data_IF_909998310851
#
_entry.id   IF_909998310851
#
_cell.length_a   1.000
_cell.length_b   1.000
_cell.length_c   1.000
_cell.angle_alpha   90.00
_cell.angle_beta   90.00
_cell.angle_gamma   90.00
#
_symmetry.space_group_name_H-M   'P 1'
#
loop_
_entity.id
_entity.type
_entity.pdbx_description
1 polymer ?
#
# COMPACT_ATOMS: atom_id res chain seq x y z
N UNK A 1 -18.67 7.29 -22.18
CA UNK A 1 -18.13 7.64 -20.84
C UNK A 1 -18.11 6.13 -19.85
N UNK A 2 -17.77 5.54 -19.25
CA UNK A 2 -17.80 4.37 -18.38
C UNK A 2 -16.24 4.16 -17.85
N UNK A 3 -15.49 4.85 -17.10
CA UNK A 3 -14.45 5.24 -16.79
C UNK A 3 -14.75 4.58 -15.00
N UNK A 4 -15.49 4.63 -14.33
CA UNK A 4 -15.79 4.07 -12.90
C UNK A 4 -15.25 2.95 -12.30
N UNK A 5 -15.20 2.18 -12.44
CA UNK A 5 -14.53 0.79 -12.09
C UNK A 5 -12.93 0.92 -12.05
N UNK A 6 -12.10 1.62 -12.51
CA UNK A 6 -10.94 1.99 -12.86
C UNK A 6 -10.49 2.86 -11.52
N UNK A 7 -11.08 3.73 -11.36
CA UNK A 7 -10.45 4.93 -10.51
C UNK A 7 -10.85 4.50 -9.46
N UNK A 8 -11.72 3.74 -9.15
CA UNK A 8 -12.19 2.99 -7.92
C UNK A 8 -11.08 1.86 -6.92
N UNK A 9 -10.67 1.29 -7.92
CA UNK A 9 -9.96 -0.05 -7.44
C UNK A 9 -8.19 0.80 -7.13
N UNK A 10 -8.05 1.91 -7.57
CA UNK A 10 -7.05 2.67 -7.80
C UNK A 10 -7.39 3.69 -6.23
N UNK A 11 -8.22 3.83 -5.87
CA UNK A 11 -8.36 5.21 -4.71
C UNK A 11 -8.97 4.11 -3.68
N UNK A 12 -9.09 2.80 -3.80
CA UNK A 12 -9.33 1.64 -3.04
C UNK A 12 -7.67 1.77 -2.49
N UNK A 13 -6.77 1.26 -3.35
CA UNK A 13 -5.34 0.94 -2.55
C UNK A 13 -4.39 1.90 -2.58
N UNK A 14 -5.24 3.11 -2.77
CA UNK A 14 -4.59 4.78 -1.96
C UNK A 14 -5.27 4.62 -0.71
N UNK A 15 -6.37 4.65 -0.38
CA UNK A 15 -6.73 4.28 1.05
C UNK A 15 -5.98 3.68 2.30
N UNK A 16 -5.84 2.41 1.32
CA UNK A 16 -5.25 1.23 2.22
C UNK A 16 -3.63 1.68 2.26
N UNK A 17 -3.06 2.49 1.74
CA UNK A 17 -1.68 2.79 1.35
C UNK A 17 -1.74 4.12 2.63
N UNK A 18 -2.76 5.02 2.88
CA UNK A 18 -2.90 5.82 3.89
C UNK A 18 -3.54 5.54 5.30
N UNK A 19 -3.66 4.13 5.38
CA UNK A 19 -4.56 3.37 7.14
C UNK A 19 -3.47 3.26 7.69
N UNK A 20 -2.60 4.37 7.96
CA UNK A 20 -1.38 4.28 8.90
C UNK A 20 -2.01 3.38 10.29
N UNK A 21 -3.65 3.55 11.04
CA UNK A 21 -3.58 3.45 12.23
C UNK A 21 -3.09 1.63 11.49
N UNK A 22 -3.76 0.91 10.77
CA UNK A 22 -4.16 -0.34 10.15
C UNK A 22 -2.19 -1.03 10.15
N UNK A 23 -1.86 0.01 9.49
CA UNK A 23 -0.43 -0.25 9.15
C UNK A 23 0.94 -0.34 10.41
N UNK A 24 0.62 0.58 11.29
CA UNK A 24 1.34 0.29 12.69
C UNK A 24 0.73 -0.54 13.64
N UNK A 25 -0.78 -1.64 13.50
CA UNK A 25 -1.16 -2.24 13.82
C UNK A 25 -0.62 -3.39 13.78
N UNK A 26 -0.44 -3.78 12.49
CA UNK A 26 -0.43 -4.68 11.56
C UNK A 26 0.65 -4.90 10.55
N UNK A 27 2.14 -4.60 10.42
CA UNK A 27 2.70 -3.29 9.16
C UNK A 27 3.02 -4.91 8.25
N UNK A 28 3.38 -6.14 8.65
CA UNK A 28 3.74 -7.50 7.75
C UNK A 28 2.61 -7.37 6.72
N UNK A 29 1.33 -8.06 7.92
CA UNK A 29 -0.17 -7.88 7.13
C UNK A 29 -0.86 -6.91 6.08
N UNK A 30 -0.48 -5.89 6.61
CA UNK A 30 -0.97 -3.92 5.54
C UNK A 30 -0.07 -4.47 4.52
N UNK A 31 1.10 -4.16 4.55
CA UNK A 31 2.33 -4.80 3.53
C UNK A 31 1.74 -5.62 2.37
N UNK A 32 1.24 -6.85 3.05
CA UNK A 32 1.00 -8.17 2.06
C UNK A 32 -0.30 -7.82 1.22
N UNK A 33 -0.86 -6.90 1.72
CA UNK A 33 -2.00 -6.70 1.25
C UNK A 33 -2.30 -5.36 0.65
N UNK A 34 -0.84 -4.53 0.28
CA UNK A 34 -0.87 -3.38 -0.57
C UNK A 34 -0.44 -3.77 -1.90
N UNK A 35 0.93 -4.92 -1.82
CA UNK A 35 1.32 -5.67 -2.74
C UNK A 35 0.43 -6.67 -3.63
N UNK A 36 -1.12 -7.26 -2.80
CA UNK A 36 -1.60 -7.97 -3.42
C UNK A 36 -2.38 -7.00 -4.51
N UNK A 37 -2.65 -6.04 -3.73
CA UNK A 37 -3.95 -4.83 -4.37
C UNK A 37 -3.32 -4.20 -5.51
N UNK A 38 -1.66 -4.11 -5.92
CA UNK A 38 -0.85 -3.47 -6.64
C UNK A 38 -1.14 -4.87 -7.98
N UNK A 39 -0.87 -5.67 -7.54
CA UNK A 39 -1.08 -6.83 -8.38
C UNK A 39 -1.87 -7.11 -9.25
N UNK A 40 -3.08 -6.82 -8.50
CA UNK A 40 -4.48 -7.15 -8.69
C UNK A 40 -4.76 -5.94 -10.10
N UNK A 41 -4.63 -4.62 -9.38
CA UNK A 41 -4.84 -3.44 -10.50
C UNK A 41 -3.34 -3.48 -12.09
N UNK A 42 -2.74 -4.38 -11.78
CA UNK A 42 -1.78 -4.70 -12.89
C UNK A 42 -2.00 -5.76 -13.64
N UNK A 43 -2.58 -6.62 -13.06
CA UNK A 43 -3.59 -8.12 -13.75
C UNK A 43 -4.79 -7.23 -14.21
N UNK A 44 -5.56 -7.11 -14.09
CA UNK A 44 -6.67 -6.08 -14.17
C UNK A 44 -6.63 -4.79 -15.37
N UNK A 45 -5.09 -4.61 -15.94
CA UNK A 45 -4.70 -3.68 -17.07
C UNK A 45 -5.43 -1.88 -16.34
N UNK A 46 -5.44 -1.85 -15.13
CA UNK A 46 -5.41 -0.58 -14.71
C UNK A 46 -4.18 0.37 -14.71
N UNK A 47 -3.30 -0.24 -14.63
CA UNK A 47 -1.91 0.31 -14.04
C UNK A 47 -0.73 -0.93 -15.07
N UNK A 48 -0.03 0.35 -15.57
CA UNK A 48 0.89 -0.33 -16.42
C UNK A 48 2.27 -1.08 -15.49
N UNK A 49 3.10 -1.75 -16.23
CA UNK A 49 4.44 -1.81 -15.22
C UNK A 49 5.19 -1.40 -15.00
N UNK A 50 5.26 0.08 -15.02
CA UNK A 50 6.37 1.20 -14.30
C UNK A 50 5.19 1.96 -13.47
N UNK A 51 3.92 1.74 -13.35
CA UNK A 51 2.75 2.31 -12.03
C UNK A 51 3.19 0.73 -11.12
N UNK A 52 3.19 -0.16 -11.31
CA UNK A 52 3.39 -1.42 -10.77
C UNK A 52 4.66 -1.09 -9.65
N UNK A 53 5.83 -0.79 -10.60
CA UNK A 53 7.25 -0.72 -9.65
C UNK A 53 7.20 0.77 -8.69
N UNK A 54 6.18 1.39 -9.24
CA UNK A 54 5.92 2.65 -7.86
C UNK A 54 5.16 2.48 -7.07
N UNK A 55 4.19 1.74 -7.27
CA UNK A 55 2.90 1.01 -5.91
C UNK A 55 4.04 0.06 -5.19
N UNK A 56 4.74 -0.78 -5.72
CA UNK A 56 5.54 -1.41 -4.76
C UNK A 56 6.14 -1.06 -4.05
N UNK A 57 7.18 0.16 -4.37
CA UNK A 57 8.03 1.08 -3.74
C UNK A 57 7.54 1.86 -2.58
N UNK A 58 6.44 2.38 -2.91
CA UNK A 58 5.23 2.92 -1.60
C UNK A 58 4.92 1.73 -0.81
N UNK A 59 4.59 0.85 -1.10
CA UNK A 59 4.17 -0.42 -0.25
C UNK A 59 5.59 -0.74 0.80
N UNK A 60 6.53 -0.88 -0.03
CA UNK A 60 7.87 -1.04 0.83
C UNK A 60 7.99 -0.35 1.94
N UNK A 61 8.17 1.59 1.10
CA UNK A 61 8.51 2.28 1.97
C UNK A 61 7.41 2.39 2.93
N UNK A 62 6.23 1.82 3.19
CA UNK A 62 5.32 2.37 4.52
C UNK A 62 5.41 1.00 5.60
N UNK A 63 5.79 -0.03 4.43
CA UNK A 63 6.67 -0.74 5.76
C UNK A 63 7.53 -0.67 6.47
N UNK A 64 8.97 -0.32 6.02
CA UNK A 64 9.92 0.42 6.68
C UNK A 64 9.45 2.07 7.36
N UNK A 65 8.37 2.68 7.26
CA UNK A 65 8.30 3.25 7.95
C UNK A 65 7.50 2.87 9.41
N UNK A 66 7.10 1.94 9.26
CA UNK A 66 6.12 1.54 10.19
C UNK A 66 6.92 0.15 11.20
N UNK A 67 8.56 -0.26 10.67
CA UNK A 67 9.15 -0.71 11.16
C UNK A 67 9.61 0.15 12.41
N UNK A 68 10.37 1.20 11.64
CA UNK A 68 11.19 2.57 12.09
C UNK A 68 10.41 2.98 13.26
N UNK A 69 9.04 3.54 13.39
CA UNK A 69 8.08 3.92 13.79
C UNK A 69 7.57 3.30 15.32
N UNK A 70 7.45 1.72 15.33
CA UNK A 70 7.23 0.59 16.13
C UNK A 70 8.37 0.48 16.57
N UNK A 71 9.63 0.56 15.92
CA UNK A 71 11.40 0.96 17.34
C UNK A 71 11.53 2.07 17.95
N UNK A 72 11.30 3.16 17.58
CA UNK A 72 11.19 4.20 18.18
C UNK A 72 10.46 4.50 19.29
N UNK A 73 8.94 4.25 19.29
CA UNK A 73 7.41 3.75 20.36
C UNK A 73 8.56 3.01 21.44
N UNK A 74 9.24 1.58 21.03
CA UNK A 74 9.94 0.95 21.57
C UNK A 74 11.37 1.38 22.79
N UNK A 75 11.79 2.26 21.88
CA UNK A 75 12.99 2.54 22.41
C UNK A 75 13.18 4.29 23.18
N UNK A 76 12.14 4.92 23.43
CA UNK A 76 11.65 6.25 23.70
C UNK A 76 11.49 6.10 25.62
N UNK A 77 12.03 5.17 26.27
CA UNK A 77 12.35 5.07 27.72
C UNK A 77 13.35 6.31 28.54
#
# INVERSE_FOLDING_TARGET
MNDLPVSRSLTTWLALLNDEGALLLHPGQHHKKLVDGANALHRAQIINQADLGDLLEQADGALAYAVEALLDEGYGE
#
